data_IF_313325759101
#
_entry.id   IF_313325759101
#
_cell.length_a   1.000
_cell.length_b   1.000
_cell.length_c   1.000
_cell.angle_alpha   90.00
_cell.angle_beta   90.00
_cell.angle_gamma   90.00
#
_symmetry.space_group_name_H-M   'P 1'
#
loop_
_entity.id
_entity.type
_entity.pdbx_description
1 polymer ?
#
# COMPACT_ATOMS: atom_id res chain seq x y z
N UNK A 1 -4.30 -16.44 7.97
CA UNK A 1 -4.65 -16.16 6.53
C UNK A 1 -5.93 -15.10 7.04
N UNK A 2 -5.64 -14.10 6.62
CA UNK A 2 -6.86 -13.12 6.76
C UNK A 2 -8.48 -13.86 6.50
N UNK A 3 -9.52 -13.85 7.27
CA UNK A 3 -10.89 -13.82 6.97
C UNK A 3 -11.75 -12.73 6.24
N UNK A 4 -10.73 -11.86 5.37
CA UNK A 4 -11.52 -10.84 4.60
C UNK A 4 -11.36 -11.77 3.16
N UNK A 5 -12.05 -11.96 2.60
CA UNK A 5 -12.28 -12.54 1.25
C UNK A 5 -11.52 -11.44 0.12
N UNK A 6 -11.50 -9.95 0.45
CA UNK A 6 -10.73 -9.36 -0.50
C UNK A 6 -9.74 -9.12 -0.52
N UNK A 7 -9.15 -8.87 1.04
CA UNK A 7 -7.71 -8.64 1.06
C UNK A 7 -7.11 -10.13 0.61
N UNK A 8 -7.39 -11.25 1.00
CA UNK A 8 -6.95 -12.61 0.21
C UNK A 8 -7.03 -12.82 -1.20
N UNK A 9 -7.46 -11.98 -1.98
CA UNK A 9 -7.75 -12.06 -3.07
C UNK A 9 -6.53 -11.35 -3.86
N UNK A 10 -6.53 -9.84 -2.96
CA UNK A 10 -5.52 -8.74 -3.33
C UNK A 10 -4.26 -9.44 -2.79
N UNK A 11 -3.78 -9.61 -2.14
CA UNK A 11 -2.29 -10.97 -1.62
C UNK A 11 -1.60 -11.51 -2.74
N UNK A 12 -3.01 -11.84 -3.64
CA UNK A 12 -2.18 -13.00 -4.52
C UNK A 12 -1.88 -12.50 -5.93
N UNK A 13 -2.20 -11.25 -6.45
CA UNK A 13 -1.70 -9.91 -7.17
C UNK A 13 -0.65 -9.12 -7.05
N UNK A 14 -0.33 -8.90 -7.90
CA UNK A 14 0.93 -8.30 -8.16
C UNK A 14 0.31 -6.23 -8.16
N UNK A 15 0.77 -5.48 -7.74
CA UNK A 15 0.26 -4.06 -7.85
C UNK A 15 0.22 -3.84 -9.44
N UNK A 16 1.36 -4.20 -10.11
CA UNK A 16 0.70 -3.55 -11.10
C UNK A 16 -0.64 -3.85 -12.00
N UNK A 17 -0.78 -5.48 -11.72
CA UNK A 17 -2.23 -5.93 -12.19
C UNK A 17 -3.53 -4.94 -12.04
N UNK A 18 -3.34 -4.49 -10.12
CA UNK A 18 -3.99 -3.92 -9.40
C UNK A 18 -4.37 -2.67 -10.71
N UNK A 19 -3.41 -2.20 -10.44
CA UNK A 19 -3.24 -0.65 -11.35
C UNK A 19 -3.56 -0.53 -12.15
N UNK A 20 -3.71 -1.28 -13.53
CA UNK A 20 -4.02 -1.52 -14.75
C UNK A 20 -5.56 -1.47 -14.21
N UNK A 21 -5.69 -1.84 -13.69
CA UNK A 21 -7.68 -1.73 -13.07
C UNK A 21 -7.87 -1.06 -12.70
N UNK A 22 -6.68 -0.56 -11.99
CA UNK A 22 -7.54 1.21 -11.28
C UNK A 22 -7.57 2.21 -12.73
N UNK A 23 -6.72 2.19 -13.53
CA UNK A 23 -6.42 2.96 -14.55
C UNK A 23 -7.65 2.26 -15.53
N UNK A 24 -8.06 1.32 -15.82
CA UNK A 24 -9.39 0.90 -16.96
C UNK A 24 -10.93 1.51 -15.93
N UNK A 25 -10.70 1.86 -14.67
CA UNK A 25 -11.94 2.18 -14.23
C UNK A 25 -11.99 3.64 -13.42
N UNK A 26 -10.87 3.92 -14.13
CA UNK A 26 -10.16 5.73 -14.16
C UNK A 26 -10.71 5.93 -12.77
N UNK A 27 -9.74 5.07 -11.57
CA UNK A 27 -9.42 5.26 -9.99
C UNK A 27 -8.54 5.61 -9.94
N UNK A 28 -8.17 6.70 -9.19
CA UNK A 28 -6.57 7.17 -8.59
C UNK A 28 -6.39 6.11 -7.07
N UNK A 29 -5.81 5.12 -7.70
CA UNK A 29 -5.16 4.29 -6.46
C UNK A 29 -3.50 4.17 -6.03
N UNK A 30 -2.93 4.51 -6.77
CA UNK A 30 -1.76 4.43 -7.30
C UNK A 30 -0.70 5.35 -6.30
N UNK A 31 0.12 4.95 -5.39
CA UNK A 31 0.61 6.02 -4.09
C UNK A 31 2.19 6.15 -5.29
N UNK A 32 1.71 8.10 -5.06
CA UNK A 32 2.88 8.73 -5.77
C UNK A 32 4.03 8.22 -5.33
N UNK A 33 5.62 7.85 -5.32
CA UNK A 33 6.68 8.01 -4.66
C UNK A 33 6.70 7.47 -2.94
N UNK A 34 5.98 6.70 -3.26
CA UNK A 34 5.77 5.88 -1.72
C UNK A 34 6.95 3.86 -2.44
N UNK A 35 7.55 3.81 -1.51
CA UNK A 35 8.53 2.70 -1.99
C UNK A 35 8.97 1.58 -0.65
N UNK A 36 8.96 0.41 -0.81
CA UNK A 36 9.41 -0.34 -0.08
C UNK A 36 10.46 -0.04 0.42
N UNK A 37 10.67 -0.46 1.93
CA UNK A 37 12.25 -0.66 2.37
C UNK A 37 12.68 -1.32 2.39
N UNK A 38 12.57 -2.81 1.68
CA UNK A 38 13.05 -4.03 1.07
C UNK A 38 12.07 -4.29 0.34
N UNK A 39 12.68 -4.28 -1.30
CA UNK A 39 11.67 -5.03 -2.21
C UNK A 39 11.24 -6.43 -2.51
N UNK A 40 12.14 -7.07 -1.43
CA UNK A 40 11.36 -8.45 -0.93
C UNK A 40 9.97 -7.94 0.09
N UNK A 41 9.48 -7.11 0.29
CA UNK A 41 7.99 -7.10 1.23
C UNK A 41 7.15 -6.96 0.54
N UNK A 42 5.89 -7.31 1.34
CA UNK A 42 4.52 -7.64 0.74
C UNK A 42 3.38 -7.17 1.53
N UNK A 43 2.98 -6.98 1.61
CA UNK A 43 1.53 -6.51 2.28
C UNK A 43 0.28 -6.48 1.30
N UNK A 44 -0.95 -6.75 2.12
CA UNK A 44 -2.10 -6.74 1.64
C UNK A 44 -3.01 -6.76 3.04
N UNK A 45 -3.93 -5.18 3.69
CA UNK A 45 -4.88 -5.67 4.55
C UNK A 45 -5.68 -4.10 4.59
N UNK A 46 -6.45 -4.10 5.58
CA UNK A 46 -7.60 -3.21 5.44
C UNK A 46 -6.79 -2.12 5.92
N UNK A 47 -6.73 -0.55 5.31
CA UNK A 47 -6.27 0.63 6.14
C UNK A 47 -6.61 1.17 7.50
N UNK A 48 -5.97 1.11 8.50
CA UNK A 48 -6.25 1.97 9.55
C UNK A 48 -5.92 3.19 9.42
N UNK A 49 -6.07 4.51 9.39
CA UNK A 49 -5.34 5.60 9.01
C UNK A 49 -5.11 6.37 10.11
N UNK A 50 -3.99 7.62 9.58
CA UNK A 50 -3.44 8.14 11.17
C UNK A 50 -3.44 9.43 9.77
N UNK A 51 -4.02 10.90 10.38
CA UNK A 51 -3.36 11.87 10.05
C UNK A 51 -2.04 12.87 11.69
N UNK A 52 -1.17 13.05 11.01
CA UNK A 52 0.10 14.06 11.20
C UNK A 52 0.10 15.24 11.30
N UNK A 53 0.01 16.40 11.88
CA UNK A 53 0.33 17.75 11.65
C UNK A 53 1.60 17.98 12.41
N UNK A 54 2.43 19.18 12.08
CA UNK A 54 3.20 19.34 12.62
C UNK A 54 2.48 20.20 14.61
N UNK A 55 3.40 19.98 15.66
CA UNK A 55 2.68 20.51 16.24
C UNK A 55 3.12 21.50 16.64
N UNK A 56 1.93 21.66 17.47
CA UNK A 56 1.70 23.47 18.20
C UNK A 56 2.01 23.87 19.52
N UNK A 57 1.95 22.47 20.39
CA UNK A 57 2.40 22.54 21.76
C UNK A 57 3.29 21.01 21.65
N UNK A 58 4.53 21.15 22.74
CA UNK A 58 5.42 20.42 22.72
C UNK A 58 4.97 19.23 23.87
N UNK A 59 3.38 18.24 23.44
CA UNK A 59 3.17 17.27 24.20
C UNK A 59 1.83 16.51 23.59
N UNK A 60 2.29 15.34 23.72
CA UNK A 60 1.36 14.30 22.95
C UNK A 60 1.79 13.30 22.78
N UNK A 61 1.32 11.73 22.91
CA UNK A 61 1.71 10.86 22.11
C UNK A 61 1.51 10.67 20.72
N UNK A 62 2.56 10.28 20.00
CA UNK A 62 2.83 9.85 18.45
C UNK A 62 2.80 7.98 18.00
N UNK A 63 2.47 7.44 19.17
CA UNK A 63 2.35 5.90 18.45
C UNK A 63 1.41 5.49 19.09
N UNK A 64 0.92 5.67 20.48
CA UNK A 64 -0.32 4.50 20.95
C UNK A 64 -1.33 4.19 20.52
N UNK A 65 -1.53 4.99 19.30
CA UNK A 65 -3.12 4.22 18.35
C UNK A 65 -2.66 2.54 18.34
N UNK A 66 -1.20 2.22 17.93
CA UNK A 66 -0.87 1.37 17.43
C UNK A 66 -1.69 -0.22 18.90
N UNK A 67 -1.65 0.42 19.75
CA UNK A 67 -3.07 -0.66 20.43
C UNK A 67 -4.14 -0.86 20.10
N UNK A 68 -5.06 0.09 19.46
CA UNK A 68 -5.70 -0.22 19.22
C UNK A 68 -6.27 -0.65 17.25
N UNK A 69 -4.90 -0.87 16.42
CA UNK A 69 -4.94 -1.30 15.39
C UNK A 69 -5.32 -2.88 15.34
N UNK A 70 -6.00 -3.43 14.66
CA UNK A 70 -6.69 -4.84 14.17
C UNK A 70 -5.25 -5.52 13.64
N UNK A 71 -5.16 -6.85 14.07
CA UNK A 71 -4.35 -7.72 13.25
C UNK A 71 -4.75 -8.18 11.98
N UNK A 72 -3.91 -8.10 10.90
CA UNK A 72 -4.06 -7.52 9.32
C UNK A 72 -4.28 -7.05 8.82
N UNK A 73 -4.75 -6.14 9.18
CA UNK A 73 -4.54 -4.40 9.17
C UNK A 73 -3.09 -4.06 8.38
N UNK A 74 -3.12 -2.44 7.57
CA UNK A 74 -2.40 -2.20 7.35
C UNK A 74 -2.48 -0.53 7.62
N UNK A 75 -0.96 -0.17 8.38
CA UNK A 75 -1.36 1.17 9.57
C UNK A 75 -0.88 2.11 8.24
N UNK A 76 -1.91 3.47 7.89
CA UNK A 76 -1.89 4.33 7.20
C UNK A 76 -1.31 5.63 7.90
N UNK A 77 0.04 6.03 7.54
CA UNK A 77 0.03 7.72 7.71
C UNK A 77 0.34 8.41 7.06
N UNK A 78 -0.01 9.38 7.35
CA UNK A 78 -0.25 10.61 6.44
C UNK A 78 0.50 12.04 7.07
N UNK A 79 1.69 11.92 7.23
CA UNK A 79 2.27 12.90 7.91
C UNK A 79 2.88 13.82 6.61
N UNK A 80 1.74 14.28 5.49
CA UNK A 80 2.25 15.53 4.54
C UNK A 80 3.47 15.33 3.76
N UNK A 81 4.07 14.46 3.14
CA UNK A 81 4.97 14.26 2.45
C UNK A 81 6.37 14.91 2.86
N UNK A 82 6.11 15.01 4.73
CA UNK A 82 7.73 15.98 5.54
C UNK A 82 8.94 14.68 5.44
N UNK A 83 10.10 15.67 5.10
CA UNK A 83 11.16 14.94 5.02
C UNK A 83 12.17 14.82 6.05
N UNK A 84 11.47 16.15 7.21
CA UNK A 84 12.03 16.46 8.13
C UNK A 84 12.44 15.55 9.20
N UNK A 85 11.13 14.80 9.42
CA UNK A 85 10.48 14.10 10.78
C UNK A 85 10.60 12.82 10.03
N UNK A 86 10.53 11.74 11.16
CA UNK A 86 10.01 10.31 11.28
C UNK A 86 8.97 9.63 11.46
N UNK A 87 8.05 9.54 11.42
CA UNK A 87 6.37 9.07 12.26
C UNK A 87 6.47 7.54 12.50
N UNK A 88 7.59 7.02 11.95
CA UNK A 88 7.48 5.51 12.58
C UNK A 88 8.94 5.08 13.12
N UNK A 89 8.98 4.31 13.78
CA UNK A 89 10.42 3.95 14.56
C UNK A 89 9.92 1.80 15.07
N UNK A 90 11.56 2.02 15.40
CA UNK A 90 11.65 0.72 15.86
C UNK A 90 10.72 -0.24 16.99
N UNK A 91 10.23 0.56 17.66
CA UNK A 91 8.95 0.21 18.54
C UNK A 91 7.79 -0.24 18.66
N UNK A 92 7.49 0.64 17.42
CA UNK A 92 6.26 0.45 16.45
C UNK A 92 6.35 -0.43 15.31
N UNK A 93 7.80 -1.01 15.62
CA UNK A 93 7.89 -2.03 14.20
C UNK A 93 7.67 -3.26 15.03
N UNK A 94 8.00 -3.43 16.17
CA UNK A 94 8.38 -4.44 17.35
C UNK A 94 7.26 -5.15 17.77
N UNK A 95 6.10 -3.90 17.65
CA UNK A 95 5.10 -4.11 17.69
C UNK A 95 3.58 -4.64 17.16
N UNK A 96 4.13 -3.95 15.99
CA UNK A 96 3.30 -3.95 14.78
C UNK A 96 3.02 -5.78 14.58
N UNK A 97 4.49 -5.93 14.72
CA UNK A 97 5.20 -7.67 14.00
C UNK A 97 4.59 -8.52 15.06
N UNK A 98 4.53 -8.27 16.13
CA UNK A 98 3.81 -9.02 17.50
C UNK A 98 2.90 -9.53 17.56
N UNK A 99 1.97 -7.84 16.82
CA UNK A 99 0.32 -8.11 16.85
C UNK A 99 -0.53 -8.59 15.47
N UNK A 100 0.43 -8.84 14.68
CA UNK A 100 0.65 -9.30 13.39
C UNK A 100 -0.48 -8.21 12.31
N UNK A 101 -0.22 -6.96 12.71
CA UNK A 101 -0.19 -6.38 11.68
C UNK A 101 0.19 -6.33 10.17
N UNK A 102 -0.60 -6.03 9.02
CA UNK A 102 -0.16 -6.82 8.03
C UNK A 102 1.35 -5.69 7.62
N UNK A 103 1.56 -4.30 7.60
CA UNK A 103 2.36 -3.71 7.27
C UNK A 103 2.17 -2.14 7.32
N UNK A 104 3.02 -1.05 7.14
CA UNK A 104 2.99 0.36 7.73
C UNK A 104 3.30 0.84 6.50
N UNK A 105 2.53 2.02 5.79
CA UNK A 105 2.20 2.63 4.53
C UNK A 105 2.43 4.11 4.94
N UNK A 106 3.15 5.11 4.52
CA UNK A 106 3.77 6.37 5.35
C UNK A 106 3.85 7.26 4.55
N UNK A 107 3.29 8.06 3.92
CA UNK A 107 3.29 9.70 3.54
C UNK A 107 4.42 10.27 3.98
N UNK A 108 5.79 9.80 3.78
CA UNK A 108 6.46 10.94 4.98
C UNK A 108 7.69 9.61 5.34
N UNK A 109 8.41 9.80 6.50
CA UNK A 109 9.43 9.32 6.51
C UNK A 109 9.42 8.09 7.77
N UNK A 110 10.15 7.21 7.91
CA UNK A 110 10.29 6.00 8.59
C UNK A 110 11.71 6.52 9.45
N UNK A 111 12.12 5.74 10.75
CA UNK A 111 13.20 5.78 11.40
C UNK A 111 13.76 3.76 11.66
N UNK A 112 14.51 3.53 11.80
CA UNK A 112 15.06 2.05 12.79
C UNK A 112 14.40 1.29 11.36
N UNK A 113 15.20 1.51 10.43
CA UNK A 113 14.87 0.46 9.22
C UNK A 113 15.73 -0.78 9.27
N UNK A 114 16.43 -0.93 9.69
CA UNK A 114 17.10 -2.33 10.25
C UNK A 114 16.27 -3.14 11.20
N UNK A 115 15.64 -2.36 11.79
CA UNK A 115 14.26 -3.31 12.64
C UNK A 115 13.27 -4.26 11.81
N UNK A 116 12.76 -3.19 10.70
CA UNK A 116 11.77 -3.79 10.20
C UNK A 116 12.14 -4.99 8.81
N UNK A 117 13.59 -4.60 8.61
CA UNK A 117 14.44 -5.83 7.82
C UNK A 117 15.18 -7.11 8.52
N UNK A 118 15.24 -7.09 10.10
CA UNK A 118 15.46 -8.18 10.65
C UNK A 118 14.11 -8.93 11.08
N UNK A 119 13.10 -8.10 11.42
CA UNK A 119 11.93 -8.88 11.82
C UNK A 119 10.48 -9.04 10.27
N UNK A 120 11.23 -8.93 8.88
CA UNK A 120 10.74 -8.61 7.93
C UNK A 120 9.26 -7.76 7.88
N UNK A 121 9.26 -7.15 8.67
CA UNK A 121 7.95 -6.63 8.55
C UNK A 121 7.58 -5.26 7.73
N UNK A 122 6.91 -5.51 6.57
CA UNK A 122 6.60 -4.76 5.68
C UNK A 122 6.30 -3.18 6.11
N UNK A 123 7.48 -2.40 5.29
CA UNK A 123 7.28 -0.66 5.18
C UNK A 123 7.36 -0.06 4.29
N UNK A 124 6.44 0.65 4.09
CA UNK A 124 6.22 1.74 2.55
C UNK A 124 7.09 2.71 2.81
N UNK A 125 7.23 3.98 2.76
CA UNK A 125 7.82 5.18 3.02
C UNK A 125 8.09 5.75 1.60
N UNK A 126 7.60 7.23 2.18
CA UNK A 126 9.06 8.02 1.21
C UNK A 126 10.48 7.79 1.18
N UNK A 127 11.04 7.47 2.59
CA UNK A 127 11.97 7.12 2.42
C UNK A 127 12.27 6.22 4.40
N UNK A 128 13.69 6.78 4.82
CA UNK A 128 13.78 6.83 5.96
C UNK A 128 14.65 7.71 6.46
N UNK A 129 14.70 8.35 7.66
CA UNK A 129 16.21 9.00 8.69
C UNK A 129 15.64 9.06 10.06
N UNK A 130 16.33 9.16 10.53
CA UNK A 130 16.60 9.40 12.24
C UNK A 130 16.30 10.03 12.87
N UNK A 131 15.38 11.50 12.63
CA UNK A 131 15.07 12.39 13.59
C UNK A 131 13.80 12.74 13.84
N UNK A 132 13.89 11.87 15.28
CA UNK A 132 12.52 11.95 15.66
C UNK A 132 11.31 12.93 15.66
N UNK A 133 10.15 12.65 14.77
CA UNK A 133 8.60 13.00 15.13
C UNK A 133 8.20 13.83 16.37
N UNK A 134 8.88 13.02 17.56
CA UNK A 134 8.01 13.42 19.24
C UNK A 134 8.68 15.09 19.39
N UNK A 135 7.43 15.61 19.94
CA UNK A 135 7.71 17.28 19.94
C UNK A 135 7.69 18.44 18.63
N UNK A 136 7.79 17.30 17.26
CA UNK A 136 7.40 18.33 16.17
C UNK A 136 6.46 17.64 15.12
N UNK A 137 5.86 16.50 15.49
CA UNK A 137 4.05 16.19 15.17
C UNK A 137 3.45 16.31 16.21
N UNK A 138 1.76 16.34 16.50
CA UNK A 138 0.74 16.16 16.96
C UNK A 138 -0.22 15.15 16.25
N UNK A 139 -0.70 13.98 16.96
CA UNK A 139 -1.82 12.96 16.64
C UNK A 139 -3.21 14.49 15.79
N UNK A 140 -3.56 14.50 14.69
CA UNK A 140 -4.56 15.34 14.04
C UNK A 140 -5.41 14.44 13.86
N UNK A 141 -5.68 13.65 13.13
CA UNK A 141 -6.92 12.54 13.14
C UNK A 141 -6.53 11.07 13.34
N UNK A 142 -7.56 10.20 13.78
CA UNK A 142 -7.23 8.82 14.08
C UNK A 142 -8.77 8.14 13.29
N UNK A 143 -8.37 7.53 12.01
CA UNK A 143 -9.31 6.78 11.60
C UNK A 143 -10.47 7.79 10.72
N UNK A 144 -9.48 8.54 10.27
CA UNK A 144 -10.05 10.09 9.33
C UNK A 144 -9.71 9.74 7.89
N UNK A 145 -9.89 10.11 6.43
CA UNK A 145 -9.48 10.11 5.63
C UNK A 145 -8.27 11.11 4.90
N UNK A 146 -7.18 10.14 4.79
CA UNK A 146 -5.81 10.38 4.67
C UNK A 146 -5.41 10.97 3.16
N UNK A 147 -4.43 11.57 3.02
CA UNK A 147 -3.70 11.38 1.41
C UNK A 147 -2.22 11.16 1.38
N UNK A 148 -2.56 9.86 0.83
CA UNK A 148 -0.78 9.06 -0.03
C UNK A 148 -0.97 9.13 -0.79
N UNK A 149 0.44 10.05 -1.24
CA UNK A 149 1.13 9.80 -2.26
C UNK A 149 0.00 9.90 -3.74
N UNK A 150 -0.79 11.19 -3.54
CA UNK A 150 -1.99 11.67 -4.25
C UNK A 150 -2.83 10.81 -4.03
N UNK A 151 -3.23 10.03 -3.51
CA UNK A 151 -4.29 8.70 -3.27
C UNK A 151 -5.19 9.37 -1.88
N UNK A 152 -6.58 9.79 -1.96
CA UNK A 152 -6.94 9.26 -1.00
C UNK A 152 -7.33 7.87 -0.46
N UNK A 153 -7.41 7.99 0.87
CA UNK A 153 -7.51 6.51 1.47
C UNK A 153 -7.94 7.07 2.39
N UNK A 154 -9.29 6.38 2.46
CA UNK A 154 -10.57 6.01 3.75
C UNK A 154 -10.21 4.77 4.46
N UNK A 155 -10.77 4.87 6.13
CA UNK A 155 -10.62 4.04 6.84
C UNK A 155 -11.08 2.68 6.36
N UNK A 156 -10.39 1.34 6.23
CA UNK A 156 -11.32 0.14 5.62
C UNK A 156 -11.19 0.13 4.53
N UNK A 157 -10.31 0.77 3.78
CA UNK A 157 -9.64 1.03 2.20
C UNK A 157 -9.04 -0.41 2.09
N UNK A 158 -8.64 -1.21 1.05
CA UNK A 158 -8.18 -2.34 0.60
C UNK A 158 -6.35 -1.46 0.16
N UNK A 159 -5.46 -2.36 0.90
CA UNK A 159 -3.93 -1.67 0.88
C UNK A 159 -3.59 -2.81 0.30
N UNK A 160 -2.37 -2.57 -0.98
CA UNK A 160 -1.48 -3.67 -1.06
C UNK A 160 -0.30 -2.97 -1.44
N UNK A 161 0.21 -3.78 -1.11
CA UNK A 161 2.03 -3.10 -1.42
C UNK A 161 3.08 -3.85 -1.58
N UNK A 162 3.93 -3.54 -3.28
CA UNK A 162 5.10 -4.95 -3.36
C UNK A 162 6.58 -3.76 -4.07
N UNK A 163 7.44 -4.63 -4.50
CA UNK A 163 8.59 -4.49 -5.12
C UNK A 163 8.14 -2.77 -5.70
N UNK A 164 7.41 -2.76 -6.37
CA UNK A 164 7.08 -1.54 -7.38
C UNK A 164 6.56 -0.33 -6.56
N UNK A 165 6.02 -0.50 -5.77
CA UNK A 165 4.90 0.37 -5.18
C UNK A 165 3.85 0.16 -3.99
N UNK A 166 2.55 0.81 -3.96
CA UNK A 166 1.43 0.45 -3.10
C UNK A 166 0.37 1.20 -4.21
N UNK A 167 -0.59 0.19 -3.82
CA UNK A 167 -1.90 0.66 -4.36
C UNK A 167 -2.68 0.11 -3.24
N UNK A 168 -3.96 1.76 -3.51
CA UNK A 168 -5.09 1.53 -2.78
C UNK A 168 -6.53 1.56 -3.63
N UNK A 169 -7.40 0.77 -3.31
CA UNK A 169 -8.88 0.12 -3.77
C UNK A 169 -9.52 0.56 -2.94
N UNK A 170 -10.64 1.48 -3.40
CA UNK A 170 -11.75 1.91 -2.40
C UNK A 170 -12.50 0.76 -2.03
N UNK A 171 -13.15 0.98 -0.82
CA UNK A 171 -13.75 -0.34 -0.45
C UNK A 171 -15.03 -0.97 -1.05
N UNK A 172 -15.53 0.43 -1.71
CA UNK A 172 -17.18 0.83 -2.52
C UNK A 172 -16.86 -0.07 -4.03
N UNK A 173 -15.85 -0.35 -4.26
CA UNK A 173 -14.77 -0.78 -5.24
C UNK A 173 -14.18 -2.30 -5.65
N UNK A 174 -14.02 -2.36 -4.80
CA UNK A 174 -12.70 -3.42 -4.97
C UNK A 174 -13.35 -4.92 -5.52
N UNK A 175 -14.79 -5.76 -5.28
CA UNK A 175 -14.54 -6.38 -6.12
C UNK A 175 -14.54 -6.86 -7.59
N UNK A 176 -14.67 -5.31 -8.01
CA UNK A 176 -15.04 -5.08 -9.67
C UNK A 176 -13.15 -4.77 -10.04
N UNK A 177 -12.45 -4.15 -9.36
CA UNK A 177 -11.26 -3.68 -9.88
C UNK A 177 -10.47 -5.07 -9.40
N UNK A 178 -10.91 -5.64 -8.15
CA UNK A 178 -9.41 -7.35 -7.89
C UNK A 178 -10.01 -8.30 -8.92
N UNK A 179 -11.71 -8.37 -9.65
CA UNK A 179 -12.15 -8.60 -11.19
C UNK A 179 -11.38 -8.83 -12.03
N UNK A 180 -11.11 -7.31 -12.40
CA UNK A 180 -10.38 -6.69 -13.43
C UNK A 180 -8.62 -7.41 -13.57
N UNK A 181 -8.13 -6.81 -12.33
CA UNK A 181 -6.75 -7.35 -12.20
C UNK A 181 -6.61 -8.71 -12.05
N UNK A 182 -7.31 -9.85 -11.61
CA UNK A 182 -7.41 -10.99 -12.05
C UNK A 182 -8.02 -11.41 -13.49
N UNK A 183 -8.02 -10.68 -14.34
CA UNK A 183 -8.29 -11.02 -15.89
C UNK A 183 -7.02 -10.91 -16.05
N UNK A 184 -6.27 -9.64 -16.12
CA UNK A 184 -5.38 -8.89 -16.39
C UNK A 184 -3.36 -9.74 -16.01
N UNK A 185 -3.36 -10.26 -14.71
CA UNK A 185 -2.73 -11.02 -14.20
C UNK A 185 -2.60 -12.59 -14.95
N UNK A 186 -4.13 -12.70 -15.29
CA UNK A 186 -4.19 -14.48 -15.95
C UNK A 186 -3.73 -14.07 -17.54
N UNK A 187 -3.90 -12.93 -18.36
CA UNK A 187 -3.63 -12.65 -19.70
C UNK A 187 -2.14 -12.15 -19.75
N UNK A 188 -1.83 -11.39 -18.58
CA UNK A 188 0.24 -11.22 -18.69
C UNK A 188 0.68 -13.00 -18.64
N UNK A 189 0.40 -13.74 -17.67
CA UNK A 189 0.92 -15.07 -17.28
C UNK A 189 1.18 -15.69 -18.90
N UNK A 190 -0.45 -16.10 -18.96
CA UNK A 190 -0.65 -16.31 -20.71
C UNK A 190 0.67 -15.66 -21.83
N UNK A 191 0.56 -14.45 -21.63
CA UNK A 191 1.30 -13.80 -23.01
C UNK A 191 2.94 -14.18 -22.63
N UNK A 192 3.11 -14.07 -21.23
CA UNK A 192 4.68 -14.29 -20.65
C UNK A 192 5.23 -15.80 -20.78
N UNK A 193 4.13 -16.61 -21.11
CA UNK A 193 4.34 -18.46 -21.41
C UNK A 193 4.63 -18.95 -22.84
N UNK A 194 3.42 -17.67 -24.12
CA UNK A 194 3.96 -17.82 -25.17
C UNK A 194 5.15 -17.15 -25.65
N UNK A 195 5.40 -16.54 -25.12
CA UNK A 195 7.10 -15.54 -25.74
C UNK A 195 8.01 -16.33 -25.17
N UNK A 196 7.48 -16.85 -24.00
CA UNK A 196 9.00 -17.79 -23.15
C UNK A 196 8.92 -19.03 -24.32
N UNK A 197 7.70 -19.61 -24.72
CA UNK A 197 8.09 -20.28 -25.87
C UNK A 197 8.22 -19.64 -27.36
N UNK A 198 9.22 -18.67 -27.65
CA UNK A 198 9.27 -17.98 -28.73
C UNK A 198 8.51 -17.30 -29.46
N UNK A 199 7.11 -17.12 -29.41
CA UNK A 199 6.24 -16.21 -30.22
C UNK A 199 6.88 -14.60 -30.49
N UNK A 200 6.44 -14.49 -30.76
CA UNK A 200 6.63 -12.86 -30.96
C UNK A 200 5.72 -11.93 -30.07
N UNK A 201 5.73 -11.23 -29.32
CA UNK A 201 4.83 -10.34 -28.34
C UNK A 201 3.63 -9.55 -28.82
N UNK A 202 3.92 -9.09 -30.55
CA UNK A 202 2.12 -8.73 -30.87
C UNK A 202 1.78 -9.91 -31.36
N UNK A 203 2.00 -10.95 -31.56
CA UNK A 203 1.01 -12.45 -31.83
C UNK A 203 0.53 -12.78 -30.76
N UNK A 204 0.95 -13.39 -29.34
CA UNK A 204 0.73 -13.22 -28.11
C UNK A 204 -0.11 -12.66 -27.86
N UNK A 205 0.14 -11.19 -27.76
CA UNK A 205 -1.04 -10.15 -27.57
C UNK A 205 -2.43 -10.06 -28.39
N UNK A 206 -1.91 -10.28 -29.82
CA UNK A 206 -3.78 -10.64 -30.65
C UNK A 206 -4.71 -11.58 -29.61
N UNK A 207 -3.57 -12.93 -29.34
CA UNK A 207 -4.23 -13.98 -28.93
C UNK A 207 -4.76 -13.87 -27.84
N UNK A 208 -4.78 -13.18 -26.89
CA UNK A 208 -5.30 -13.14 -25.48
C UNK A 208 -6.11 -11.59 -25.26
N UNK A 209 -6.09 -11.03 -26.50
CA UNK A 209 -6.94 -9.75 -26.43
C UNK A 209 -6.41 -8.65 -25.63
N UNK A 210 -5.13 -8.13 -25.58
CA UNK A 210 -4.74 -7.58 -24.20
C UNK A 210 -4.96 -6.68 -24.28
N UNK A 211 -5.16 -5.64 -25.63
CA UNK A 211 -5.61 -4.14 -25.82
C UNK A 211 -6.64 -3.90 -25.15
N UNK A 212 -7.52 -4.97 -25.22
CA UNK A 212 -9.44 -4.72 -24.43
C UNK A 212 -9.01 -4.71 -23.23
N UNK A 213 -8.23 -5.66 -22.81
CA UNK A 213 -7.78 -4.97 -21.15
C UNK A 213 -7.66 -3.64 -20.45
N UNK A 214 -6.79 -3.03 -21.44
CA UNK A 214 -5.73 -1.59 -20.92
C UNK A 214 -7.25 -0.72 -20.93
N UNK A 215 -7.90 -1.23 -22.37
CA UNK A 215 -8.92 0.18 -22.66
C UNK A 215 -9.56 0.71 -21.71
N UNK A 216 -9.63 1.92 -21.02
CA UNK A 216 -10.65 2.38 -19.95
C UNK A 216 -12.03 1.91 -20.69
N UNK A 217 -12.87 1.25 -19.74
CA UNK A 217 -14.66 1.41 -19.98
C UNK A 217 -15.50 2.49 -20.44
N UNK A 218 -15.95 3.13 -21.49
CA UNK A 218 -16.41 3.73 -21.35
C UNK A 218 -17.99 3.73 -20.70
N UNK A 219 -17.83 4.68 -19.57
CA UNK A 219 -19.42 5.16 -19.22
C UNK A 219 -20.03 6.23 -19.47
#
# INVERSE_FOLDING_TARGET
MSTDKNVARAAKLECAAISDALDRLRIAGQCYRIVAIDKKFRMAGRAFTILYRPATVTTGNVGEYIDDVPPGSVIVIDNQGRDDVSTWGGILTETAHHKGIAGTLVDGLVRDASACLELGYPIYARGHWMRTGKGRIELAGLQVPVTIGQVCVSPGDLVRGDADGVVVVPQSREDEVLKIAEEVASAETRVREMVRGGMRMDEARKIVKYHDLQRPTDT
#
